data_IF_766563245985
#
_entry.id   IF_766563245985
#
_cell.length_a   1.000
_cell.length_b   1.000
_cell.length_c   1.000
_cell.angle_alpha   90.00
_cell.angle_beta   90.00
_cell.angle_gamma   90.00
#
_symmetry.space_group_name_H-M   'P 1'
#
loop_
_entity.id
_entity.type
_entity.pdbx_description
1 polymer ?
#
# COMPACT_ATOMS: atom_id res chain seq x y z
N UNK A 1 -0.53 3.12 23.45
CA UNK A 1 0.27 2.83 22.16
C UNK A 1 1.36 3.90 22.04
N UNK A 2 2.35 3.33 21.84
CA UNK A 2 4.17 4.34 21.53
C UNK A 2 3.63 4.85 19.98
N UNK A 3 4.30 6.24 19.71
CA UNK A 3 4.77 6.82 18.26
C UNK A 3 6.01 6.47 18.08
N UNK A 4 6.25 7.05 16.63
CA UNK A 4 7.67 7.13 16.22
C UNK A 4 6.86 7.99 14.91
N UNK A 5 8.59 9.32 14.88
CA UNK A 5 8.15 9.75 13.55
C UNK A 5 9.32 9.24 12.62
N UNK A 6 9.01 9.23 11.31
CA UNK A 6 9.12 8.59 10.11
C UNK A 6 9.78 9.76 9.00
N UNK A 7 10.93 10.40 9.01
CA UNK A 7 11.54 11.16 8.17
C UNK A 7 11.61 12.52 9.07
N UNK A 8 10.85 13.44 8.64
CA UNK A 8 10.43 14.99 9.04
C UNK A 8 9.63 15.19 10.07
N UNK A 9 8.26 14.47 9.59
CA UNK A 9 6.77 15.09 9.73
C UNK A 9 5.69 13.66 9.99
N UNK A 10 6.10 12.66 9.41
CA UNK A 10 4.90 11.23 9.39
C UNK A 10 5.43 10.25 10.75
N UNK A 11 3.70 10.79 11.48
CA UNK A 11 3.80 10.26 13.11
C UNK A 11 3.04 8.71 12.64
N UNK A 12 3.45 7.68 13.39
CA UNK A 12 2.98 6.70 13.36
C UNK A 12 2.96 6.03 14.36
N UNK A 13 2.26 4.82 14.70
CA UNK A 13 2.14 4.21 15.97
C UNK A 13 3.64 3.18 15.81
N UNK A 14 4.12 2.62 16.91
CA UNK A 14 5.30 2.02 16.86
C UNK A 14 5.58 0.65 16.31
N UNK A 15 4.27 0.00 16.19
CA UNK A 15 3.64 -1.12 15.87
C UNK A 15 2.31 -0.82 14.78
N UNK A 16 3.30 -1.28 13.40
CA UNK A 16 2.02 -1.28 12.16
C UNK A 16 1.46 -2.83 11.78
N UNK A 17 0.43 -2.67 11.48
CA UNK A 17 -0.02 -3.64 10.58
C UNK A 17 0.23 -4.09 8.97
N UNK A 18 1.17 -5.28 9.07
CA UNK A 18 0.90 -5.30 7.54
C UNK A 18 -0.13 -6.63 7.23
N UNK A 19 -0.52 -6.04 5.83
CA UNK A 19 -2.05 -6.74 5.36
C UNK A 19 -2.38 -7.74 4.88
N UNK A 20 -0.78 -8.14 4.36
CA UNK A 20 -0.62 -9.01 2.94
C UNK A 20 -1.07 -10.45 3.78
N UNK A 21 -1.22 -11.06 4.50
CA UNK A 21 -2.00 -12.38 5.06
C UNK A 21 -3.47 -12.51 4.43
N UNK A 22 -4.61 -11.42 4.82
CA UNK A 22 -5.63 -11.18 4.61
C UNK A 22 -6.58 -11.51 3.55
N UNK A 23 -5.66 -11.60 2.49
CA UNK A 23 -5.74 -11.63 0.60
C UNK A 23 -5.49 -13.09 0.17
N UNK A 24 -4.84 -14.38 0.75
CA UNK A 24 -4.37 -15.39 0.35
C UNK A 24 -3.09 -15.38 0.21
N UNK A 25 -1.97 -14.92 0.97
CA UNK A 25 -0.55 -14.91 0.09
C UNK A 25 -0.41 -16.69 1.36
N UNK A 26 -1.01 -16.48 2.53
CA UNK A 26 -0.30 -17.91 3.42
C UNK A 26 -1.04 -18.75 3.35
N UNK A 27 -2.17 -18.94 2.24
CA UNK A 27 -3.17 -19.85 2.14
C UNK A 27 -4.30 -19.44 1.69
N UNK A 28 -5.67 -20.07 1.91
CA UNK A 28 -6.78 -19.39 1.66
C UNK A 28 -6.89 -18.09 2.31
N UNK A 29 -7.95 -17.09 1.09
CA UNK A 29 -8.10 -15.60 1.78
C UNK A 29 -9.71 -15.91 2.88
N UNK A 30 -8.66 -15.48 4.18
CA UNK A 30 -10.30 -14.98 5.13
C UNK A 30 -11.03 -14.03 4.73
N UNK A 31 -12.16 -14.07 5.87
CA UNK A 31 -13.05 -13.52 5.61
C UNK A 31 -13.13 -12.39 5.35
N UNK A 32 -13.44 -11.50 4.39
CA UNK A 32 -13.45 -10.27 4.45
C UNK A 32 -14.30 -9.32 5.21
N UNK A 33 -14.91 -9.99 5.95
CA UNK A 33 -15.42 -9.07 7.32
C UNK A 33 -14.92 -9.06 8.53
N UNK A 34 -14.56 -10.22 8.68
CA UNK A 34 -13.70 -10.96 9.86
C UNK A 34 -12.35 -9.72 9.29
N UNK A 35 -11.62 -9.50 8.36
CA UNK A 35 -10.60 -9.04 8.05
C UNK A 35 -10.62 -7.39 8.55
N UNK A 36 -11.71 -6.98 8.11
CA UNK A 36 -12.00 -5.00 8.25
C UNK A 36 -12.11 -5.11 9.48
N UNK A 37 -13.15 -6.13 10.89
CA UNK A 37 -13.14 -5.99 11.97
C UNK A 37 -11.73 -5.91 12.15
N UNK A 38 -11.31 -6.82 11.89
CA UNK A 38 -9.63 -6.90 13.02
C UNK A 38 -8.82 -5.79 12.54
N UNK A 39 -8.75 -5.16 11.03
CA UNK A 39 -8.24 -4.09 10.99
C UNK A 39 -8.68 -2.51 11.82
N UNK A 40 -10.04 -2.58 12.07
CA UNK A 40 -10.74 -1.79 13.64
C UNK A 40 -10.43 -2.02 14.70
N UNK A 41 -10.54 -3.44 15.17
CA UNK A 41 -10.03 -3.64 16.35
C UNK A 41 -8.56 -3.17 16.41
N UNK A 42 -7.83 -3.41 15.43
CA UNK A 42 -6.06 -3.24 15.62
C UNK A 42 -6.26 -1.23 15.75
N UNK A 43 -6.88 -0.51 14.77
CA UNK A 43 -7.02 0.77 15.50
C UNK A 43 -7.62 1.31 16.68
N UNK A 44 -8.38 0.71 17.43
CA UNK A 44 -9.03 0.71 18.61
C UNK A 44 -7.74 0.39 19.75
N UNK A 45 -6.75 -0.44 19.10
CA UNK A 45 -5.74 -0.35 20.04
C UNK A 45 -4.77 0.58 20.59
N UNK A 46 -4.78 1.31 18.94
CA UNK A 46 -3.90 2.54 18.59
C UNK A 46 -3.11 1.84 18.06
N UNK A 47 -3.22 1.06 16.23
CA UNK A 47 -2.19 0.96 15.65
C UNK A 47 -3.00 1.94 14.92
N UNK A 48 -1.96 2.57 14.31
CA UNK A 48 -2.30 4.06 13.21
C UNK A 48 -1.62 3.63 11.80
N UNK A 49 -0.69 3.05 11.73
CA UNK A 49 0.23 2.88 10.55
C UNK A 49 -0.25 1.15 9.95
N UNK A 50 -0.63 1.00 8.58
CA UNK A 50 -1.44 0.24 7.62
C UNK A 50 -0.48 -0.12 6.77
N UNK A 51 0.51 -1.27 6.55
CA UNK A 51 1.01 -1.66 4.99
C UNK A 51 0.34 -2.76 4.53
N UNK A 52 0.06 -2.59 3.09
CA UNK A 52 -0.12 -3.18 1.99
C UNK A 52 0.48 -2.81 0.50
N UNK A 53 0.10 -3.67 -0.73
CA UNK A 53 0.65 -3.54 -1.80
C UNK A 53 -0.05 -3.53 -3.10
N UNK A 54 0.16 -3.21 -3.73
CA UNK A 54 -0.69 -3.63 -5.32
C UNK A 54 -0.50 -4.99 -5.54
N UNK A 55 0.71 -5.57 -5.04
CA UNK A 55 0.87 -7.24 -5.36
C UNK A 55 -0.13 -7.93 -4.44
N UNK A 56 -0.57 -7.76 -3.50
CA UNK A 56 -1.72 -8.49 -2.35
C UNK A 56 -2.84 -8.96 -2.83
N UNK A 57 -2.97 -9.88 -3.34
CA UNK A 57 -4.26 -10.44 -3.77
C UNK A 57 -4.44 -10.56 -5.59
N UNK A 58 -3.29 -10.10 -6.35
CA UNK A 58 -3.39 -8.65 -6.50
C UNK A 58 -4.18 -7.55 -6.42
N UNK A 59 -4.16 -6.49 -6.06
CA UNK A 59 -5.47 -5.07 -6.21
C UNK A 59 -6.15 -5.64 -4.59
N UNK A 60 -6.56 -6.65 -4.45
CA UNK A 60 -7.75 -7.11 -3.70
C UNK A 60 -7.68 -6.43 -2.27
N UNK A 61 -6.42 -6.55 -1.74
CA UNK A 61 -5.56 -6.44 -0.52
C UNK A 61 -5.96 -4.62 -0.20
N UNK A 62 -5.58 -4.02 -1.40
CA UNK A 62 -5.92 -2.48 -1.25
C UNK A 62 -7.61 -2.09 -1.44
N UNK A 63 -8.10 -2.81 -1.92
CA UNK A 63 -9.49 -2.55 -2.14
C UNK A 63 -9.97 -2.83 -0.72
N UNK A 64 -9.77 -4.21 0.14
CA UNK A 64 -9.94 -4.66 1.28
C UNK A 64 -9.15 -3.27 2.83
N UNK A 65 -8.15 -2.33 3.03
CA UNK A 65 -7.43 -1.58 3.51
C UNK A 65 -8.63 -0.68 3.18
N UNK A 66 -8.71 0.05 2.04
CA UNK A 66 -9.85 0.89 1.69
C UNK A 66 -10.67 1.07 2.15
N UNK A 67 -11.44 0.33 1.74
CA UNK A 67 -12.46 -0.13 2.71
C UNK A 67 -12.50 -0.28 3.81
N UNK A 68 -11.92 -0.99 4.65
CA UNK A 68 -11.57 -0.65 6.25
C UNK A 68 -11.69 0.97 6.81
N UNK A 69 -10.57 1.45 6.32
CA UNK A 69 -9.58 2.56 6.93
C UNK A 69 -10.81 4.15 6.30
N UNK A 70 -11.21 3.55 5.13
CA UNK A 70 -12.33 4.60 4.39
C UNK A 70 -12.85 5.83 5.74
N UNK A 71 -13.81 5.27 6.51
CA UNK A 71 -14.11 5.89 7.61
C UNK A 71 -13.46 6.57 8.67
N UNK A 72 -12.36 6.35 8.99
CA UNK A 72 -10.82 6.55 9.58
C UNK A 72 -9.44 7.14 8.71
N UNK A 73 -9.79 7.59 7.54
CA UNK A 73 -8.72 7.70 6.61
C UNK A 73 -7.58 8.61 7.35
N UNK A 74 -8.30 10.32 8.24
CA UNK A 74 -7.75 11.11 8.28
C UNK A 74 -7.07 10.97 9.97
N UNK A 75 -7.01 9.48 10.27
CA UNK A 75 -6.45 9.45 11.64
C UNK A 75 -5.60 7.87 11.23
N UNK A 76 -5.11 7.71 10.55
CA UNK A 76 -4.30 6.52 9.86
C UNK A 76 -3.44 7.15 8.93
N UNK A 77 -1.78 6.43 8.95
CA UNK A 77 -1.23 6.57 7.71
C UNK A 77 -1.12 4.83 7.13
N UNK A 78 -1.68 4.87 5.42
CA UNK A 78 -1.49 3.92 5.24
C UNK A 78 0.09 4.02 3.86
N UNK A 79 0.77 2.52 3.90
CA UNK A 79 1.46 2.63 3.01
C UNK A 79 1.06 1.08 2.12
N UNK A 80 1.80 1.69 1.09
CA UNK A 80 1.65 0.60 -0.65
C UNK A 80 2.84 0.90 -1.32
N UNK A 81 2.86 -0.11 -2.17
CA UNK A 81 4.08 -0.31 -2.95
C UNK A 81 3.96 -0.62 -4.52
N UNK A 82 4.69 0.13 -4.80
CA UNK A 82 5.16 -0.55 -6.46
C UNK A 82 6.30 -0.84 -7.02
N UNK A 83 6.21 -1.62 -8.07
CA UNK A 83 7.73 -2.40 -8.78
C UNK A 83 7.49 -3.29 -9.19
N UNK A 84 6.27 -4.58 -9.09
CA UNK A 84 5.91 -5.89 -9.99
C UNK A 84 5.37 -5.48 -11.44
N UNK A 85 5.83 -5.86 -12.06
CA UNK A 85 5.23 -6.18 -13.09
C UNK A 85 3.97 -6.82 -13.66
N UNK A 86 2.70 -5.81 -13.08
CA UNK A 86 1.61 -6.53 -13.26
C UNK A 86 0.73 -6.15 -13.79
N UNK A 87 0.02 -6.77 -14.71
CA UNK A 87 -1.02 -5.77 -15.59
C UNK A 87 -2.46 -4.94 -15.06
N UNK A 88 -2.13 -3.94 -14.64
CA UNK A 88 -2.96 -2.92 -13.85
C UNK A 88 -5.04 -3.38 -14.04
N UNK A 89 -5.40 -3.88 -15.37
CA UNK A 89 -6.44 -4.21 -15.62
C UNK A 89 -7.39 -5.67 -15.54
N UNK A 90 -6.31 -6.64 -15.44
CA UNK A 90 -6.25 -8.14 -15.39
C UNK A 90 -6.11 -8.99 -14.02
N UNK A 91 -4.87 -7.92 -13.70
CA UNK A 91 -3.98 -8.33 -12.43
C UNK A 91 -2.76 -9.54 -12.33
N UNK A 92 -2.16 -9.54 -13.83
CA UNK A 92 -1.88 -10.55 -14.59
C UNK A 92 -0.24 -10.45 -14.02
N UNK A 93 0.11 -11.29 -13.17
CA UNK A 93 2.00 -10.93 -13.12
C UNK A 93 2.55 -11.42 -14.38
N UNK A 94 3.97 -10.77 -14.45
CA UNK A 94 4.51 -11.31 -15.35
C UNK A 94 5.99 -12.11 -15.02
N UNK A 95 5.55 -11.83 -13.57
CA UNK A 95 6.87 -12.73 -12.67
C UNK A 95 8.17 -11.84 -12.97
N UNK A 96 8.39 -10.23 -13.13
CA UNK A 96 9.15 -9.54 -13.38
C UNK A 96 8.50 -8.14 -12.31
N UNK A 97 9.55 -7.27 -13.11
CA UNK A 97 9.35 -5.71 -12.05
C UNK A 97 9.38 -4.60 -12.91
N UNK A 98 8.89 -3.92 -12.26
CA UNK A 98 8.78 -2.56 -13.57
C UNK A 98 8.59 -1.29 -12.86
N UNK A 99 9.54 -0.77 -12.84
CA UNK A 99 9.51 0.85 -12.19
C UNK A 99 9.85 1.97 -13.25
N UNK A 100 9.29 1.71 -14.48
CA UNK A 100 9.52 2.90 -15.45
C UNK A 100 8.28 4.03 -15.03
N UNK A 101 9.00 5.53 -15.27
CA UNK A 101 8.51 6.44 -14.87
C UNK A 101 6.57 6.31 -15.16
N UNK A 102 6.06 5.83 -16.47
CA UNK A 102 4.85 6.03 -16.58
C UNK A 102 3.83 4.59 -15.98
N UNK A 103 4.83 3.51 -15.60
CA UNK A 103 4.12 2.64 -14.57
C UNK A 103 4.08 2.85 -13.32
N UNK A 104 4.80 3.70 -12.79
CA UNK A 104 4.54 3.52 -11.44
C UNK A 104 3.59 4.74 -10.88
N UNK A 105 3.48 6.48 -11.89
CA UNK A 105 2.78 6.76 -11.70
C UNK A 105 1.09 6.10 -11.96
N UNK A 106 0.99 5.48 -13.25
CA UNK A 106 -0.40 4.29 -12.89
C UNK A 106 -0.41 3.40 -12.03
N UNK A 107 0.18 3.00 -11.40
CA UNK A 107 0.36 2.40 -10.15
C UNK A 107 -0.74 3.20 -9.34
N UNK A 108 0.21 4.62 -8.80
CA UNK A 108 -0.13 5.38 -7.84
C UNK A 108 -1.87 5.74 -8.12
N UNK A 109 -2.02 6.31 -9.28
CA UNK A 109 -3.61 6.40 -9.49
C UNK A 109 -4.44 5.32 -9.26
N UNK A 110 -3.95 4.14 -9.39
CA UNK A 110 -4.67 3.08 -9.20
C UNK A 110 -4.58 2.48 -7.98
N UNK A 111 -3.94 2.66 -7.09
CA UNK A 111 -3.75 2.48 -5.58
C UNK A 111 -4.70 3.72 -4.71
N UNK A 112 -4.42 4.80 -5.19
CA UNK A 112 -5.74 6.14 -4.81
C UNK A 112 -7.03 5.50 -4.96
N UNK A 113 -7.12 5.03 -6.41
CA UNK A 113 -8.76 4.82 -6.30
C UNK A 113 -9.26 3.30 -5.46
N UNK A 114 -8.65 2.27 -5.41
CA UNK A 114 -8.23 1.16 -5.28
C UNK A 114 -8.54 1.30 -3.04
N UNK A 115 -7.98 2.00 -2.43
CA UNK A 115 -7.62 2.40 -1.41
C UNK A 115 -8.68 3.32 -1.13
N UNK A 116 -9.56 4.12 -2.03
CA UNK A 116 -10.75 4.62 -1.88
C UNK A 116 -10.25 6.52 -0.65
N UNK A 117 -8.95 6.83 -1.40
CA UNK A 117 -8.32 8.00 -0.78
C UNK A 117 -7.51 8.98 -1.43
N UNK A 118 -7.74 10.10 -1.73
CA UNK A 118 -6.95 11.12 -2.52
C UNK A 118 -5.39 11.15 -2.32
N UNK A 119 -4.77 10.82 -1.07
CA UNK A 119 -3.02 10.49 -0.66
C UNK A 119 -2.97 9.21 -0.69
N UNK A 120 -1.79 9.00 -0.42
CA UNK A 120 -1.13 7.64 0.05
C UNK A 120 0.04 8.51 0.81
N UNK A 121 0.29 7.93 2.00
CA UNK A 121 1.31 9.17 2.90
C UNK A 121 2.58 8.07 2.74
N UNK A 122 2.57 6.86 2.59
CA UNK A 122 4.37 6.42 1.71
C UNK A 122 4.16 5.44 1.24
N UNK A 123 5.17 5.48 0.02
CA UNK A 123 4.99 4.74 -1.09
C UNK A 123 6.22 3.91 -1.25
N UNK A 124 6.28 2.87 -1.38
CA UNK A 124 7.53 2.09 -1.49
C UNK A 124 7.73 1.52 -2.64
N UNK A 125 8.51 1.40 -3.55
CA UNK A 125 9.37 0.66 -4.19
C UNK A 125 9.62 -0.73 -3.65
N UNK A 126 8.38 -1.58 -4.07
CA UNK A 126 8.50 -3.35 -3.45
C UNK A 126 9.81 -4.11 -3.40
N UNK A 127 10.31 -3.79 -4.82
CA UNK A 127 11.74 -4.63 -5.86
C UNK A 127 12.17 -3.56 -5.90
N UNK A 128 14.04 -3.34 -6.07
CA UNK A 128 14.72 -2.63 -7.13
C UNK A 128 14.51 -3.44 -8.28
N UNK A 129 14.14 -2.85 -9.38
CA UNK A 129 14.42 -2.58 -10.74
C UNK A 129 15.58 -2.36 -11.64
N UNK A 130 16.41 -3.46 -11.78
CA UNK A 130 17.68 -2.98 -11.93
C UNK A 130 17.61 -2.96 -13.92
N UNK A 131 16.80 -2.61 -14.55
CA UNK A 131 16.48 -1.37 -15.61
C UNK A 131 15.93 -0.55 -16.09
N UNK A 132 16.28 -0.07 -14.48
CA UNK A 132 15.59 1.55 -13.83
C UNK A 132 16.79 2.03 -13.31
N UNK A 133 17.46 2.91 -13.56
CA UNK A 133 18.62 3.64 -12.71
C UNK A 133 17.58 4.48 -11.38
N UNK A 134 17.94 4.52 -10.13
CA UNK A 134 17.27 4.74 -8.72
C UNK A 134 17.06 6.18 -8.90
N UNK A 135 18.06 6.81 -9.63
CA UNK A 135 17.40 8.63 -9.93
C UNK A 135 16.04 8.67 -10.60
N UNK A 136 15.96 7.69 -11.33
CA UNK A 136 14.84 7.92 -12.44
C UNK A 136 13.68 7.44 -11.55
N UNK A 137 13.72 6.58 -10.63
CA UNK A 137 12.43 6.19 -10.23
C UNK A 137 12.19 7.50 -8.56
N UNK A 138 13.28 7.79 -7.89
CA UNK A 138 12.96 8.96 -7.37
C UNK A 138 12.71 9.92 -7.71
N UNK A 139 12.94 10.56 -9.35
CA UNK A 139 12.69 11.54 -10.00
C UNK A 139 10.99 11.76 -9.98
N UNK A 140 10.31 10.68 -10.28
CA UNK A 140 9.58 10.44 -10.33
C UNK A 140 8.75 10.69 -9.23
N UNK A 141 9.03 9.87 -8.12
CA UNK A 141 8.34 10.25 -6.53
C UNK A 141 8.49 11.09 -6.18
N UNK A 142 9.57 12.08 -6.90
CA UNK A 142 9.56 13.44 -6.03
C UNK A 142 8.36 14.36 -7.04
N UNK A 143 8.22 14.19 -8.22
CA UNK A 143 6.95 14.52 -8.91
C UNK A 143 5.44 14.32 -8.23
N UNK A 144 5.39 12.93 -7.77
CA UNK A 144 3.81 12.72 -7.32
C UNK A 144 3.95 13.04 -5.62
N UNK A 145 4.57 14.06 -5.04
CA UNK A 145 4.67 14.33 -3.77
C UNK A 145 4.03 15.54 -3.73
N UNK A 146 4.15 16.33 -5.03
CA UNK A 146 3.41 18.24 -5.17
C UNK A 146 1.98 17.90 -5.33
#
# INVERSE_FOLDING_TARGET
>A
MRYRTLGKDLTVSALGLGCMGMTGVYGEAADRSAMIKLIHDAFDRGVTFFDTAEAYGPFTNEELVGEALAPIRDKVVIATKFGFDINLKTGERSGGVNSRPEHIRAVAEAALTRLKTDRIDLFYQHRVDPAVPIEGVAGVIMDLVW
#
